data_IF_059877636706
#
_entry.id   IF_059877636706
#
_cell.length_a   1.000
_cell.length_b   1.000
_cell.length_c   1.000
_cell.angle_alpha   90.00
_cell.angle_beta   90.00
_cell.angle_gamma   90.00
#
_symmetry.space_group_name_H-M   'P 1'
#
loop_
_entity.id
_entity.type
_entity.pdbx_description
1 polymer ?
#
# COMPACT_ATOMS: atom_id res chain seq x y z
N UNK A 1 -48.76 -54.06 14.46
CA UNK A 1 -49.64 -53.40 15.13
C UNK A 1 -48.68 -52.71 15.79
N UNK A 2 -48.46 -51.16 15.39
CA UNK A 2 -47.91 -50.15 16.20
C UNK A 2 -48.45 -48.21 15.89
N UNK A 3 -49.26 -48.21 16.33
CA UNK A 3 -49.95 -47.25 16.72
C UNK A 3 -49.58 -45.71 16.81
N UNK A 4 -49.51 -44.83 15.39
CA UNK A 4 -48.60 -43.43 15.21
C UNK A 4 -49.25 -42.52 16.16
N UNK A 5 -49.36 -41.76 17.28
CA UNK A 5 -49.81 -40.42 18.33
C UNK A 5 -49.23 -39.67 17.33
N UNK A 6 -50.92 -39.01 16.96
CA UNK A 6 -49.96 -37.79 16.15
C UNK A 6 -50.52 -36.41 17.41
N UNK A 7 -49.80 -35.27 17.46
CA UNK A 7 -49.20 -34.24 18.24
C UNK A 7 -50.21 -33.06 17.05
N UNK A 8 -51.17 -32.95 17.91
CA UNK A 8 -51.75 -31.39 17.56
C UNK A 8 -51.09 -30.18 18.08
N UNK A 9 -50.23 -29.26 17.57
CA UNK A 9 -50.09 -28.00 17.85
C UNK A 9 -51.06 -26.85 17.89
N UNK A 10 -51.95 -26.28 18.60
CA UNK A 10 -52.51 -25.63 19.11
C UNK A 10 -51.70 -24.22 18.73
N UNK A 11 -51.58 -23.07 17.85
CA UNK A 11 -50.98 -22.30 17.94
C UNK A 11 -52.10 -21.16 18.34
N UNK A 12 -52.39 -20.50 19.80
CA UNK A 12 -52.89 -19.61 20.10
C UNK A 12 -52.24 -18.28 19.60
N UNK A 13 -52.78 -17.26 18.48
CA UNK A 13 -52.32 -15.87 18.49
C UNK A 13 -53.01 -14.90 19.11
N UNK A 14 -52.15 -14.41 20.44
CA UNK A 14 -52.59 -13.46 20.71
C UNK A 14 -52.15 -12.17 20.28
N UNK A 15 -53.25 -11.50 19.89
CA UNK A 15 -53.48 -10.12 19.15
C UNK A 15 -52.37 -8.86 20.44
N UNK A 16 -51.61 -8.50 20.48
CA UNK A 16 -51.32 -7.28 21.13
C UNK A 16 -50.94 -6.35 20.78
N UNK A 17 -51.81 -5.06 20.56
CA UNK A 17 -51.84 -3.98 20.37
C UNK A 17 -50.79 -3.66 20.99
N UNK A 18 -49.80 -3.53 20.53
CA UNK A 18 -48.29 -2.44 20.99
C UNK A 18 -48.33 -1.18 20.87
N UNK A 19 -48.80 -0.37 21.66
CA UNK A 19 -48.62 1.22 21.29
C UNK A 19 -47.59 1.71 20.62
N UNK A 20 -47.52 2.48 19.81
CA UNK A 20 -46.49 2.75 18.80
C UNK A 20 -45.94 4.01 19.71
N UNK A 21 -44.76 4.18 20.59
CA UNK A 21 -44.30 4.83 21.12
C UNK A 21 -43.30 5.35 20.57
N UNK A 22 -43.61 6.77 19.36
CA UNK A 22 -42.10 7.63 19.16
C UNK A 22 -41.24 7.35 19.44
N UNK A 23 -40.43 6.38 19.25
CA UNK A 23 -39.21 6.53 19.08
C UNK A 23 -38.55 7.90 18.96
N UNK A 24 -38.24 8.99 20.07
CA UNK A 24 -37.23 10.00 19.60
C UNK A 24 -36.24 9.72 19.28
N UNK A 25 -36.30 10.96 18.53
CA UNK A 25 -34.22 11.34 17.46
C UNK A 25 -33.71 11.14 18.85
N UNK A 26 -32.67 10.11 19.14
CA UNK A 26 -31.90 10.40 20.22
C UNK A 26 -30.62 11.23 19.78
N UNK A 27 -31.18 12.29 19.92
CA UNK A 27 -29.97 13.39 19.54
C UNK A 27 -28.46 12.97 19.58
N UNK A 28 -27.50 12.80 18.45
CA UNK A 28 -26.28 12.13 18.64
C UNK A 28 -25.20 13.05 19.92
N UNK A 29 -24.89 12.74 20.35
CA UNK A 29 -23.83 13.88 21.17
C UNK A 29 -22.76 14.40 20.04
N UNK A 30 -22.75 16.19 20.70
CA UNK A 30 -21.95 16.90 19.73
C UNK A 30 -21.16 16.70 19.29
N UNK A 31 -20.61 15.90 18.14
CA UNK A 31 -18.88 15.35 17.72
C UNK A 31 -18.65 16.12 17.39
N UNK A 32 -17.40 16.03 18.72
CA UNK A 32 -15.68 16.41 19.00
C UNK A 32 -15.60 16.90 17.30
N UNK A 33 -15.51 18.52 17.79
CA UNK A 33 -14.52 18.85 16.32
C UNK A 33 -13.16 19.41 16.52
N UNK A 34 -12.01 18.88 15.83
CA UNK A 34 -10.67 18.93 15.89
C UNK A 34 -10.54 20.32 15.01
N UNK A 35 -9.65 21.33 15.11
CA UNK A 35 -9.04 22.17 14.52
C UNK A 35 -7.42 22.21 14.45
N UNK A 36 -7.16 21.54 13.06
CA UNK A 36 -5.64 21.38 13.08
C UNK A 36 -4.69 22.94 12.32
N UNK A 37 -3.88 23.37 12.72
CA UNK A 37 -3.43 24.75 11.72
C UNK A 37 -1.86 24.40 12.08
N UNK A 38 -1.51 25.07 10.73
CA UNK A 38 0.06 25.24 10.48
C UNK A 38 0.12 25.85 9.53
N UNK A 39 1.79 26.81 9.82
CA UNK A 39 2.14 27.66 8.36
C UNK A 39 1.45 27.64 7.13
N UNK A 40 1.96 26.36 6.65
CA UNK A 40 1.39 25.83 5.04
C UNK A 40 0.54 24.63 5.46
N UNK A 41 -0.11 24.19 4.09
CA UNK A 41 -0.71 22.96 3.89
C UNK A 41 -0.75 23.16 2.50
N UNK A 42 -0.21 21.26 1.94
CA UNK A 42 -1.15 21.14 0.48
C UNK A 42 -1.64 20.47 0.48
N UNK A 43 -2.87 20.43 -0.14
CA UNK A 43 -4.23 19.60 -0.15
C UNK A 43 -4.15 18.68 -0.99
N UNK A 44 -2.77 18.68 -1.81
CA UNK A 44 -3.07 16.90 -2.72
C UNK A 44 -3.96 17.30 -4.18
N UNK A 45 -4.97 17.96 -4.31
CA UNK A 45 -5.75 18.37 -5.20
C UNK A 45 -5.36 19.60 -6.44
N UNK A 46 -4.34 20.56 -6.27
CA UNK A 46 -4.00 21.16 -6.87
C UNK A 46 -1.98 21.41 -6.33
N UNK A 47 -1.17 21.71 -7.39
CA UNK A 47 -0.29 22.51 -7.11
C UNK A 47 0.51 23.30 -6.01
N UNK A 48 -1.17 23.83 -5.46
CA UNK A 48 -0.98 24.77 -4.60
C UNK A 48 -0.39 24.98 -3.00
N UNK A 49 0.49 25.67 -2.58
CA UNK A 49 1.09 25.78 -1.13
C UNK A 49 0.32 26.76 -0.86
N UNK A 50 -0.62 26.33 0.26
CA UNK A 50 -1.54 27.07 1.00
C UNK A 50 -1.17 27.77 2.42
N UNK A 51 -1.52 28.80 2.72
CA UNK A 51 -0.39 29.98 3.77
C UNK A 51 -1.69 29.70 4.90
N UNK A 52 -0.68 29.53 5.94
CA UNK A 52 -1.80 29.51 7.46
C UNK A 52 -2.97 28.72 7.13
N UNK A 53 -2.88 27.43 7.16
CA UNK A 53 -3.58 26.09 6.52
C UNK A 53 -4.74 25.56 7.63
N UNK A 54 -5.96 25.69 7.87
CA UNK A 54 -6.82 25.15 8.61
C UNK A 54 -7.55 24.14 8.23
N UNK A 55 -7.46 22.75 8.83
CA UNK A 55 -8.65 21.80 8.82
C UNK A 55 -9.24 22.15 9.76
N UNK A 56 -10.39 21.70 9.65
CA UNK A 56 -11.59 21.19 10.27
C UNK A 56 -12.27 20.06 10.19
N UNK A 57 -12.44 19.12 11.55
CA UNK A 57 -12.50 17.97 10.98
C UNK A 57 -13.95 17.57 12.55
N UNK A 58 -14.57 16.78 12.03
CA UNK A 58 -15.73 16.36 12.90
C UNK A 58 -15.91 14.62 12.79
N UNK A 59 -15.52 14.43 14.11
CA UNK A 59 -15.58 12.36 13.80
C UNK A 59 -14.54 11.71 12.97
N UNK A 60 -14.67 11.09 12.27
CA UNK A 60 -13.80 10.72 11.47
C UNK A 60 -13.17 11.40 9.67
N UNK A 61 -14.35 12.66 9.63
CA UNK A 61 -13.90 13.61 8.20
C UNK A 61 -13.72 14.72 8.67
N UNK A 62 -13.29 15.27 7.48
CA UNK A 62 -12.71 16.60 7.10
C UNK A 62 -14.03 17.17 6.84
N UNK A 63 -14.56 18.23 7.66
CA UNK A 63 -15.81 19.38 7.23
C UNK A 63 -15.45 20.28 6.54
N UNK A 64 -13.83 21.05 6.95
CA UNK A 64 -13.61 21.93 6.43
C UNK A 64 -12.38 22.13 5.92
N UNK A 65 -11.50 23.12 4.26
CA UNK A 65 -10.01 22.84 4.17
C UNK A 65 -9.97 24.51 3.88
N UNK A 66 -8.87 25.39 4.34
CA UNK A 66 -8.79 26.48 3.55
C UNK A 66 -7.77 27.24 4.36
N UNK A 67 -7.44 28.68 3.94
CA UNK A 67 -6.53 29.66 4.85
C UNK A 67 -7.26 30.45 5.61
N UNK A 68 -7.05 30.60 6.92
CA UNK A 68 -7.44 31.09 7.92
C UNK A 68 -8.79 31.41 8.01
N UNK A 69 -9.01 30.04 8.19
CA UNK A 69 -10.52 29.46 8.35
C UNK A 69 -10.91 29.76 9.84
N UNK A 70 -12.30 30.53 10.07
CA UNK A 70 -12.91 30.61 10.91
C UNK A 70 -12.89 29.28 11.72
N UNK A 71 -12.24 29.43 13.44
CA UNK A 71 -12.35 27.88 14.16
C UNK A 71 -13.74 27.93 15.05
N UNK A 72 -14.12 27.10 15.22
CA UNK A 72 -15.15 26.61 15.91
C UNK A 72 -15.03 27.20 17.67
N UNK A 73 -15.48 28.01 18.51
CA UNK A 73 -15.04 28.36 19.93
C UNK A 73 -15.35 27.09 20.42
N UNK A 74 -15.71 26.08 20.09
CA UNK A 74 -15.94 24.87 21.09
C UNK A 74 -15.19 23.73 20.35
N UNK A 75 -13.98 24.44 19.25
CA UNK A 75 -13.32 22.85 18.56
C UNK A 75 -11.94 22.62 19.43
N UNK A 76 -11.32 21.76 19.64
CA UNK A 76 -10.45 21.20 19.94
C UNK A 76 -9.36 22.06 18.83
N UNK A 77 -8.20 22.71 19.31
CA UNK A 77 -7.21 23.60 18.50
C UNK A 77 -5.95 22.63 18.53
N UNK A 78 -5.76 22.18 17.62
CA UNK A 78 -4.11 21.73 17.38
C UNK A 78 -3.06 22.47 16.44
N UNK A 79 -2.52 23.19 17.09
CA UNK A 79 -1.34 24.26 16.77
C UNK A 79 -0.16 23.33 16.16
N UNK A 80 0.35 23.73 14.85
CA UNK A 80 1.15 22.52 14.54
C UNK A 80 2.60 23.58 14.25
N UNK A 81 2.38 24.70 14.31
CA UNK A 81 3.46 26.09 14.07
C UNK A 81 3.87 26.28 12.49
N UNK A 82 5.13 26.09 12.79
CA UNK A 82 5.93 26.13 11.80
C UNK A 82 6.04 24.57 10.67
N UNK A 83 4.69 23.88 10.67
CA UNK A 83 4.31 22.88 9.66
C UNK A 83 4.43 23.11 8.38
N UNK A 84 3.87 21.63 7.63
CA UNK A 84 3.51 22.08 6.43
C UNK A 84 2.09 20.81 6.76
N UNK A 85 0.91 20.78 6.77
CA UNK A 85 -0.18 19.88 6.15
C UNK A 85 -0.42 19.04 5.32
N UNK A 86 -0.70 18.10 5.07
CA UNK A 86 -0.74 16.90 4.57
C UNK A 86 -1.50 15.86 3.86
N UNK A 87 -2.28 15.34 3.20
CA UNK A 87 -2.81 14.06 3.18
C UNK A 87 -1.81 13.36 3.70
N UNK A 88 -2.82 12.51 4.37
CA UNK A 88 -1.64 10.82 5.18
C UNK A 88 -1.14 10.29 3.65
N UNK A 89 0.24 9.63 3.79
CA UNK A 89 0.93 8.86 3.14
C UNK A 89 0.59 7.67 2.84
N UNK A 90 0.94 7.43 0.99
CA UNK A 90 -0.08 6.21 0.71
C UNK A 90 1.20 5.10 0.22
N UNK A 91 1.56 3.93 0.65
CA UNK A 91 2.10 3.28 0.22
C UNK A 91 1.71 2.23 -0.46
N UNK A 92 1.63 2.31 -1.92
CA UNK A 92 0.79 1.51 -3.05
C UNK A 92 1.21 -0.14 -2.99
N UNK A 93 2.51 -0.33 -2.50
CA UNK A 93 3.61 -1.74 -2.51
C UNK A 93 4.29 -1.57 -1.11
N UNK A 94 4.24 -2.75 -0.37
CA UNK A 94 4.74 -2.87 0.27
C UNK A 94 4.42 -4.57 1.12
N UNK A 95 5.19 -5.04 2.03
CA UNK A 95 4.78 -6.42 2.49
C UNK A 95 4.77 -6.21 3.89
N UNK A 96 4.18 -6.18 4.54
CA UNK A 96 4.02 -5.89 5.81
C UNK A 96 4.42 -7.14 6.93
N UNK A 97 3.93 -8.02 6.11
CA UNK A 97 3.91 -9.56 7.20
C UNK A 97 5.65 -10.41 6.77
N UNK A 98 6.20 -9.64 6.05
CA UNK A 98 7.69 -10.02 6.04
C UNK A 98 8.69 -9.12 6.25
N UNK A 99 9.84 -10.19 6.66
CA UNK A 99 11.06 -9.23 7.02
C UNK A 99 12.12 -9.52 6.75
N UNK A 100 13.45 -9.90 5.99
CA UNK A 100 14.50 -10.16 5.44
C UNK A 100 15.70 -9.59 5.97
N UNK A 101 16.77 -10.03 6.41
CA UNK A 101 17.92 -9.36 6.70
C UNK A 101 18.38 -8.79 5.35
N UNK A 102 18.83 -7.55 4.77
CA UNK A 102 19.06 -6.66 3.80
C UNK A 102 20.47 -6.94 3.91
N UNK A 103 21.44 -7.39 4.67
CA UNK A 103 22.64 -7.39 4.55
C UNK A 103 23.36 -8.27 3.69
N UNK A 104 22.38 -9.55 3.07
CA UNK A 104 23.28 -9.89 1.85
C UNK A 104 21.78 -10.25 0.80
N UNK A 105 21.78 -9.74 -0.02
CA UNK A 105 20.71 -9.07 -1.15
C UNK A 105 21.14 -10.49 -2.26
N UNK A 106 22.33 -11.36 -2.28
CA UNK A 106 22.44 -12.44 -2.96
C UNK A 106 21.66 -13.72 -2.46
N UNK A 107 21.63 -13.43 -1.29
CA UNK A 107 20.31 -14.69 -0.68
C UNK A 107 19.11 -14.83 -0.45
N UNK A 108 18.58 -13.57 -1.20
CA UNK A 108 17.23 -13.52 -0.89
C UNK A 108 16.30 -14.55 -1.10
N UNK A 109 16.04 -15.19 -2.40
CA UNK A 109 15.41 -16.09 -2.54
C UNK A 109 15.87 -17.01 -1.18
N UNK A 110 16.52 -17.46 -0.79
CA UNK A 110 17.11 -18.77 0.22
C UNK A 110 16.66 -18.02 1.45
N UNK A 111 16.05 -16.89 1.77
CA UNK A 111 16.00 -16.39 2.87
C UNK A 111 14.53 -16.11 2.87
N UNK A 112 14.28 -16.17 2.27
CA UNK A 112 12.60 -15.98 1.65
C UNK A 112 12.37 -17.77 2.04
N UNK A 113 12.69 -18.77 0.91
CA UNK A 113 12.60 -19.70 1.79
C UNK A 113 12.08 -20.29 3.20
N UNK A 114 13.86 -19.88 3.45
CA UNK A 114 13.73 -20.06 5.25
C UNK A 114 12.72 -19.59 5.99
N UNK A 115 12.10 -18.40 5.86
CA UNK A 115 11.28 -17.27 6.20
C UNK A 115 9.50 -18.42 6.17
N UNK A 116 9.50 -18.49 5.24
CA UNK A 116 8.23 -19.95 4.85
C UNK A 116 8.43 -20.96 4.71
N UNK A 117 9.74 -21.72 5.31
CA UNK A 117 9.57 -22.90 5.98
C UNK A 117 9.37 -23.47 7.55
N UNK A 118 10.16 -22.02 8.17
CA UNK A 118 10.23 -21.64 9.60
C UNK A 118 9.17 -20.42 10.55
N UNK A 119 8.39 -19.58 9.52
CA UNK A 119 7.67 -18.97 10.31
C UNK A 119 5.93 -18.97 10.32
N UNK A 120 5.50 -19.46 10.79
CA UNK A 120 3.90 -19.25 11.13
C UNK A 120 3.03 -18.09 10.24
N UNK A 121 2.61 -18.06 9.67
CA UNK A 121 1.09 -17.13 9.40
C UNK A 121 0.88 -15.83 10.24
N UNK A 122 0.60 -17.09 11.84
CA UNK A 122 0.31 -16.26 12.86
C UNK A 122 1.70 -15.64 13.40
N UNK A 123 2.96 -16.35 13.38
CA UNK A 123 4.13 -14.98 13.72
C UNK A 123 4.32 -13.60 13.11
N UNK A 124 3.82 -14.09 11.83
CA UNK A 124 4.06 -13.33 10.27
C UNK A 124 3.16 -12.20 10.87
N UNK A 125 1.92 -12.26 10.82
CA UNK A 125 1.12 -11.43 11.21
C UNK A 125 1.11 -10.85 12.50
N UNK A 126 1.88 -11.32 13.23
CA UNK A 126 2.52 -10.39 14.66
C UNK A 126 3.62 -9.37 14.16
N UNK A 127 4.21 -9.61 13.31
CA UNK A 127 5.30 -9.00 12.58
C UNK A 127 4.57 -8.12 12.41
N UNK A 128 3.69 -8.38 11.00
CA UNK A 128 2.82 -7.21 10.37
C UNK A 128 2.24 -6.05 11.04
N UNK A 129 1.56 -6.42 12.05
CA UNK A 129 1.20 -6.06 13.45
C UNK A 129 2.44 -4.67 14.06
N UNK A 130 3.55 -5.22 14.43
CA UNK A 130 4.46 -4.23 14.51
C UNK A 130 4.97 -3.32 13.35
N UNK A 131 5.28 -3.52 12.20
CA UNK A 131 5.55 -2.76 10.86
C UNK A 131 4.45 -2.07 10.25
N UNK A 132 2.93 -2.51 10.67
CA UNK A 132 2.38 -1.30 9.90
C UNK A 132 2.13 -0.77 11.23
N UNK A 133 2.14 -0.67 12.35
CA UNK A 133 2.20 0.56 13.44
C UNK A 133 3.41 1.18 13.29
N UNK A 134 4.73 1.19 12.89
CA UNK A 134 5.79 1.56 12.56
C UNK A 134 5.47 2.68 11.38
N UNK A 135 4.91 2.12 10.14
CA UNK A 135 4.31 3.02 8.90
C UNK A 135 3.10 3.68 9.33
N UNK A 136 2.62 3.44 10.17
CA UNK A 136 1.61 4.81 10.61
C UNK A 136 1.97 5.74 11.55
N UNK A 137 2.81 5.18 12.19
CA UNK A 137 3.40 6.93 13.18
C UNK A 137 4.80 7.24 12.25
N UNK A 138 5.14 6.49 11.05
CA UNK A 138 5.93 7.64 10.09
C UNK A 138 5.24 8.67 9.14
N UNK A 139 3.59 8.53 9.26
CA UNK A 139 2.73 9.03 8.46
C UNK A 139 2.00 8.15 7.21
N UNK A 140 2.45 6.92 6.91
CA UNK A 140 1.69 6.23 5.73
C UNK A 140 0.54 5.82 6.61
N UNK A 141 -0.39 6.35 6.44
CA UNK A 141 -2.13 5.95 6.48
C UNK A 141 -3.08 4.85 5.86
N UNK A 142 -2.48 4.67 4.93
CA UNK A 142 -2.80 3.56 4.03
C UNK A 142 -1.88 2.80 3.26
N UNK A 143 -2.18 1.39 3.14
CA UNK A 143 -1.10 0.91 2.13
C UNK A 143 -1.95 -0.48 1.66
N UNK A 144 -1.34 -0.81 0.27
CA UNK A 144 -1.57 -1.62 0.06
C UNK A 144 0.13 -2.83 -0.66
N UNK A 145 -1.33 -4.02 0.74
CA UNK A 145 -0.05 -5.31 1.22
C UNK A 145 -0.21 -6.33 -0.26
N UNK A 146 1.06 -6.76 -1.09
CA UNK A 146 0.67 -7.50 -2.35
C UNK A 146 1.83 -8.72 -2.22
N UNK A 147 1.73 -9.14 -0.80
CA UNK A 147 1.99 -10.89 -1.07
C UNK A 147 3.15 -10.77 0.13
N UNK A 148 3.85 -12.01 -0.17
CA UNK A 148 3.99 -12.63 0.78
C UNK A 148 3.71 -12.52 2.64
N UNK A 149 2.76 -13.11 2.56
CA UNK A 149 2.23 -13.15 4.00
C UNK A 149 1.67 -13.73 4.35
N UNK A 150 1.73 -15.11 3.68
CA UNK A 150 1.39 -16.49 4.14
C UNK A 150 0.05 -16.86 3.70
N UNK A 151 -0.68 -18.01 4.06
CA UNK A 151 -2.17 -17.81 3.85
C UNK A 151 -3.18 -16.83 4.56
N UNK A 152 -3.27 -16.04 4.04
CA UNK A 152 -4.19 -15.06 4.22
C UNK A 152 -3.63 -14.29 5.57
N UNK A 153 -2.51 -14.20 6.22
CA UNK A 153 -2.11 -13.12 7.04
C UNK A 153 -2.86 -11.90 6.58
N UNK A 154 -2.54 -11.26 5.81
CA UNK A 154 -2.57 -9.94 5.63
C UNK A 154 -4.10 -9.57 5.75
N UNK A 155 -4.79 -10.23 5.42
CA UNK A 155 -6.83 -9.97 5.55
C UNK A 155 -6.59 -10.36 7.32
N UNK A 156 -6.29 -10.89 7.88
CA UNK A 156 -6.19 -11.35 8.88
C UNK A 156 -5.38 -9.57 9.68
N UNK A 157 -4.40 -9.65 9.65
CA UNK A 157 -3.64 -7.94 9.57
C UNK A 157 -5.08 -6.93 9.69
N UNK A 158 -5.62 -6.97 8.22
CA UNK A 158 -6.36 -5.39 8.05
C UNK A 158 -7.56 -5.82 8.76
N UNK A 159 -8.34 -6.61 9.01
CA UNK A 159 -9.29 -7.21 10.18
C UNK A 159 -9.11 -6.68 11.32
N UNK A 160 -7.97 -7.02 11.98
CA UNK A 160 -7.18 -6.99 13.47
C UNK A 160 -7.10 -5.25 13.54
N UNK A 161 -6.77 -4.94 12.33
CA UNK A 161 -6.53 -3.24 12.15
C UNK A 161 -8.06 -2.54 11.81
N UNK A 162 -8.76 -2.94 11.36
CA UNK A 162 -10.61 -2.26 11.01
C UNK A 162 -10.96 -2.42 12.26
N UNK A 163 -11.15 -3.77 13.20
CA UNK A 163 -11.32 -3.94 14.30
C UNK A 163 -11.01 -3.36 15.97
N UNK A 164 -9.99 -2.43 15.56
CA UNK A 164 -9.42 -1.71 15.92
C UNK A 164 -8.28 -2.37 17.47
N UNK A 165 -8.34 -3.64 17.26
CA UNK A 165 -7.50 -4.81 17.82
C UNK A 165 -6.06 -4.10 18.08
N UNK A 166 -5.50 -3.48 17.18
CA UNK A 166 -3.94 -3.52 16.85
C UNK A 166 -4.13 -2.01 15.76
N UNK A 167 -3.04 -1.30 15.92
CA UNK A 167 -3.04 -0.22 15.72
C UNK A 167 -2.08 -0.37 14.56
N UNK A 168 -2.76 0.41 13.08
CA UNK A 168 -1.93 0.40 11.51
C UNK A 168 -2.78 1.18 10.87
N UNK A 169 -2.00 1.08 9.37
CA UNK A 169 -2.49 2.03 8.47
C UNK A 169 -3.80 1.19 7.97
N UNK A 170 -4.94 1.41 7.27
CA UNK A 170 -5.89 1.31 5.82
C UNK A 170 -5.19 0.52 5.38
N UNK A 171 -5.69 -0.86 5.38
CA UNK A 171 -4.95 -2.02 4.42
C UNK A 171 -5.60 -2.24 2.99
N UNK A 172 -4.93 -2.28 2.18
CA UNK A 172 -5.64 -3.12 0.52
C UNK A 172 -5.02 -4.70 0.57
N UNK A 173 -5.47 -5.70 0.49
CA UNK A 173 -4.31 -6.64 1.26
C UNK A 173 -4.64 -7.69 -0.25
N UNK A 174 -3.72 -8.01 -0.75
CA UNK A 174 -3.49 -8.95 -1.80
C UNK A 174 -4.18 -10.73 -1.70
N UNK A 175 -4.18 -11.28 -0.54
CA UNK A 175 -3.63 -12.82 -0.19
C UNK A 175 -2.18 -12.96 -0.75
N UNK A 176 -2.31 -14.41 -1.21
CA UNK A 176 -1.12 -14.85 -2.08
C UNK A 176 -0.88 -14.90 -3.75
N UNK A 177 -0.34 -14.65 -4.02
CA UNK A 177 -0.02 -14.04 -5.40
C UNK A 177 -0.13 -14.85 -6.19
N UNK A 178 -0.78 -14.54 -7.42
CA UNK A 178 -1.19 -15.59 -8.76
C UNK A 178 0.32 -15.71 -9.10
N UNK A 179 0.62 -17.11 -9.62
CA UNK A 179 1.99 -17.01 -10.37
C UNK A 179 1.43 -18.60 -10.95
N UNK A 180 2.80 -18.68 -12.59
CA UNK A 180 3.34 -19.57 -12.75
C UNK A 180 3.54 -20.25 -12.30
N UNK A 181 3.98 -22.17 -12.23
CA UNK A 181 4.29 -23.20 -11.40
C UNK A 181 6.17 -22.28 -10.89
N UNK A 182 6.04 -22.59 -9.69
CA UNK A 182 7.26 -21.71 -8.64
C UNK A 182 6.91 -20.70 -8.02
N UNK A 183 6.18 -19.67 -8.91
CA UNK A 183 6.53 -18.22 -8.53
C UNK A 183 7.94 -17.92 -8.75
N UNK A 184 8.15 -17.14 -7.62
CA UNK A 184 9.57 -16.50 -7.62
C UNK A 184 10.49 -17.50 -6.75
N UNK A 185 10.06 -18.83 -6.50
CA UNK A 185 11.41 -19.35 -5.86
C UNK A 185 11.79 -20.10 -6.65
N UNK A 186 12.05 -20.13 -8.14
CA UNK A 186 12.14 -20.95 -9.36
C UNK A 186 12.10 -22.79 -8.58
N UNK A 187 12.71 -22.97 -9.19
CA UNK A 187 12.58 -24.98 -9.09
C UNK A 187 12.88 -25.39 -8.14
N UNK A 188 11.86 -26.25 -7.20
CA UNK A 188 12.05 -26.72 -5.86
C UNK A 188 11.44 -28.24 -6.16
N UNK A 189 12.15 -29.13 -5.19
CA UNK A 189 11.68 -31.03 -5.53
C UNK A 189 10.22 -30.91 -5.27
N UNK A 190 9.76 -32.04 -5.80
CA UNK A 190 8.30 -32.50 -5.55
C UNK A 190 7.80 -32.21 -3.89
N UNK A 191 8.82 -32.80 -3.11
CA UNK A 191 8.29 -33.12 -1.63
C UNK A 191 7.99 -31.42 -0.79
N UNK A 192 9.20 -30.22 -1.76
CA UNK A 192 8.88 -29.16 -0.92
C UNK A 192 7.64 -28.18 -1.95
N UNK A 193 6.67 -28.80 -3.25
CA UNK A 193 5.24 -27.72 -3.60
C UNK A 193 4.79 -27.40 -2.55
N UNK A 194 4.25 -27.51 -1.28
CA UNK A 194 3.85 -26.70 -0.32
C UNK A 194 4.47 -25.90 0.38
N UNK A 195 5.84 -25.15 0.06
CA UNK A 195 6.16 -24.27 0.40
C UNK A 195 5.86 -23.24 -0.20
N UNK A 196 5.46 -23.37 -1.94
CA UNK A 196 5.34 -22.63 -3.00
C UNK A 196 3.65 -22.10 -2.47
N UNK A 197 2.46 -23.33 -2.26
CA UNK A 197 1.55 -23.08 -2.09
C UNK A 197 1.21 -22.00 -0.72
N UNK A 198 2.23 -21.63 -0.07
CA UNK A 198 2.02 -20.99 1.21
C UNK A 198 1.95 -19.31 0.80
N UNK A 199 2.54 -18.98 -0.34
CA UNK A 199 2.94 -17.50 -0.91
C UNK A 199 1.99 -17.77 -2.06
N UNK A 200 1.99 -18.89 -3.16
CA UNK A 200 1.75 -18.57 -4.33
C UNK A 200 0.22 -19.76 -4.77
N UNK A 201 -0.76 -18.95 -5.43
CA UNK A 201 -1.39 -19.90 -6.01
C UNK A 201 -1.33 -20.05 -7.62
N UNK A 202 -0.98 -21.31 -7.71
CA UNK A 202 -0.23 -21.75 -9.19
C UNK A 202 -1.46 -21.78 -9.97
N UNK A 203 -1.47 -20.67 -11.22
CA UNK A 203 -2.31 -20.47 -12.46
C UNK A 203 -1.75 -21.92 -13.51
N UNK A 204 -2.62 -22.20 -14.22
CA UNK A 204 -2.40 -23.23 -15.22
C UNK A 204 -3.38 -23.01 -16.17
N UNK A 205 -3.74 -22.18 -17.29
CA UNK A 205 -4.20 -21.62 -17.99
C UNK A 205 -5.47 -20.41 -17.77
N UNK A 206 -6.17 -20.16 -18.48
CA UNK A 206 -7.14 -18.88 -18.37
C UNK A 206 -8.33 -19.38 -17.41
N UNK A 207 -8.59 -20.74 -17.20
CA UNK A 207 -9.99 -20.92 -16.95
C UNK A 207 -9.31 -21.19 -15.11
N UNK A 208 -7.72 -21.51 -15.26
CA UNK A 208 -7.60 -21.72 -13.86
C UNK A 208 -7.24 -20.43 -13.33
N UNK A 209 -6.70 -19.63 -13.82
CA UNK A 209 -6.61 -17.83 -13.80
C UNK A 209 -7.89 -17.28 -12.91
N UNK A 210 -9.11 -17.45 -13.61
CA UNK A 210 -10.37 -17.43 -12.97
C UNK A 210 -10.47 -17.76 -11.85
N UNK A 211 -10.36 -19.20 -11.73
CA UNK A 211 -10.90 -19.40 -10.66
C UNK A 211 -10.06 -19.41 -9.36
N UNK A 212 -8.85 -19.24 -9.67
CA UNK A 212 -7.74 -18.23 -8.40
C UNK A 212 -8.16 -17.12 -7.94
N UNK A 213 -8.52 -16.01 -9.07
CA UNK A 213 -9.21 -14.61 -8.88
C UNK A 213 -10.20 -15.36 -7.66
N UNK A 214 -11.38 -15.96 -8.46
CA UNK A 214 -12.50 -16.00 -7.45
C UNK A 214 -12.06 -16.47 -5.89
N UNK A 215 -10.92 -17.34 -5.81
CA UNK A 215 -10.85 -17.33 -4.67
C UNK A 215 -10.50 -16.63 -3.49
N UNK A 216 -8.95 -16.39 -4.27
CA UNK A 216 -8.47 -15.03 -3.80
C UNK A 216 -9.70 -14.00 -2.89
N UNK A 217 -10.41 -13.66 -3.57
CA UNK A 217 -12.07 -12.50 -2.99
C UNK A 217 -12.64 -13.07 -2.38
N UNK A 218 -13.01 -14.84 -2.25
CA UNK A 218 -13.11 -15.46 -1.43
C UNK A 218 -12.71 -15.21 0.24
N UNK A 219 -11.66 -15.54 0.16
CA UNK A 219 -10.55 -15.01 0.98
C UNK A 219 -10.50 -14.09 1.62
N UNK A 220 -11.04 -12.88 1.13
CA UNK A 220 -10.81 -11.50 1.24
C UNK A 220 -10.09 -10.72 0.54
N UNK A 221 -9.44 -10.88 -0.23
CA UNK A 221 -8.57 -9.94 -1.10
C UNK A 221 -9.38 -8.86 -1.64
N UNK A 222 -8.56 -7.36 -1.77
CA UNK A 222 -9.07 -6.24 -1.70
C UNK A 222 -8.02 -5.90 -3.24
N UNK A 223 -7.46 -6.76 -3.63
CA UNK A 223 -6.76 -6.55 -4.70
C UNK A 223 -5.77 -7.86 -4.99
N UNK A 224 -5.78 -8.00 -6.49
CA UNK A 224 -4.82 -9.52 -6.87
C UNK A 224 -3.55 -8.77 -7.48
N UNK A 225 -2.65 -9.60 -6.87
CA UNK A 225 -1.34 -9.53 -7.03
C UNK A 225 -0.86 -11.01 -8.18
N UNK A 226 -0.44 -10.31 -9.54
CA UNK A 226 0.21 -11.60 -9.97
C UNK A 226 1.34 -11.18 -10.13
N UNK A 227 2.65 -12.41 -10.11
CA UNK A 227 3.73 -12.50 -10.59
C UNK A 227 3.62 -12.60 -12.00
N UNK A 228 4.60 -11.87 -13.06
CA UNK A 228 4.02 -12.23 -14.11
C UNK A 228 5.18 -12.60 -14.83
N UNK A 229 6.62 -12.26 -14.51
CA UNK A 229 7.85 -13.11 -14.77
C UNK A 229 7.96 -14.38 -13.09
N UNK A 230 7.77 -15.36 -13.77
CA UNK A 230 8.13 -16.34 -12.23
C UNK A 230 9.15 -17.39 -13.51
N UNK A 231 9.73 -17.75 -11.91
CA UNK A 231 11.09 -19.26 -12.52
C UNK A 231 10.32 -20.70 -12.64
N UNK A 232 10.13 -21.60 -13.65
CA UNK A 232 10.98 -21.28 -14.87
C UNK A 232 9.85 -20.67 -15.54
N UNK A 233 8.51 -20.29 -15.54
CA UNK A 233 7.97 -19.90 -16.52
C UNK A 233 7.52 -18.63 -16.25
N UNK A 234 6.66 -17.90 -17.45
CA UNK A 234 6.13 -16.92 -16.96
C UNK A 234 4.49 -16.90 -17.26
N UNK A 235 3.37 -15.74 -16.63
CA UNK A 235 2.15 -16.32 -16.92
C UNK A 235 2.32 -15.76 -18.37
N UNK A 236 1.32 -16.47 -18.47
CA UNK A 236 0.94 -16.06 -20.70
C UNK A 236 -0.27 -14.66 -20.50
N UNK A 237 0.08 -14.02 -22.16
CA UNK A 237 -0.77 -12.96 -21.87
C UNK A 237 -2.54 -13.30 -22.35
N UNK A 238 -3.13 -14.85 -22.38
CA UNK A 238 -3.92 -15.16 -22.20
C UNK A 238 -4.70 -15.50 -20.76
N UNK A 239 -3.71 -15.89 -19.69
CA UNK A 239 -3.81 -16.40 -18.33
C UNK A 239 -3.83 -14.82 -17.61
N UNK A 240 -2.83 -13.68 -18.16
CA UNK A 240 -3.44 -11.93 -17.53
C UNK A 240 -4.78 -11.64 -18.01
N UNK A 241 -5.36 -11.44 -19.31
CA UNK A 241 -6.30 -11.34 -19.69
C UNK A 241 -7.69 -12.13 -19.03
N UNK A 242 -7.43 -13.32 -18.70
CA UNK A 242 -8.34 -13.92 -17.75
C UNK A 242 -8.49 -13.34 -16.13
N UNK A 243 -7.29 -12.94 -16.03
CA UNK A 243 -7.10 -12.23 -14.54
C UNK A 243 -7.76 -11.13 -14.10
N UNK A 244 -7.12 -10.13 -15.14
CA UNK A 244 -7.85 -8.82 -15.01
C UNK A 244 -9.36 -8.59 -15.58
N UNK A 245 -9.81 -9.55 -16.69
CA UNK A 245 -11.44 -9.70 -16.67
C UNK A 245 -12.00 -9.72 -15.69
N UNK A 246 -11.60 -10.86 -14.72
CA UNK A 246 -12.39 -11.33 -13.68
C UNK A 246 -12.28 -10.74 -12.62
N UNK A 247 -11.25 -9.99 -12.23
CA UNK A 247 -10.44 -8.93 -11.12
C UNK A 247 -11.61 -7.71 -11.10
N UNK A 248 -11.63 -7.41 -12.76
CA UNK A 248 -12.31 -5.78 -13.05
C UNK A 248 -13.99 -6.29 -13.12
N UNK A 249 -14.37 -7.40 -13.49
CA UNK A 249 -16.15 -7.73 -13.06
C UNK A 249 -16.35 -7.52 -11.87
N UNK A 250 -15.42 -7.65 -10.96
CA UNK A 250 -15.45 -7.74 -9.30
C UNK A 250 -15.56 -6.50 -8.79
N UNK A 251 -15.14 -5.48 -9.21
CA UNK A 251 -14.70 -4.06 -8.89
C UNK A 251 -13.01 -3.77 -8.19
N UNK A 252 -12.21 -4.87 -8.66
CA UNK A 252 -10.96 -5.32 -7.83
C UNK A 252 -10.04 -4.94 -8.36
N UNK A 253 -8.56 -4.45 -8.32
CA UNK A 253 -7.84 -4.06 -8.83
C UNK A 253 -6.65 -4.93 -9.02
N UNK A 254 -6.01 -4.91 -9.87
CA UNK A 254 -4.59 -5.92 -10.02
C UNK A 254 -3.30 -5.32 -10.71
N UNK A 255 -2.60 -5.88 -9.46
CA UNK A 255 -0.99 -5.49 -9.51
C UNK A 255 -0.18 -6.47 -9.84
N UNK A 256 0.78 -6.05 -10.75
CA UNK A 256 1.92 -6.81 -11.52
C UNK A 256 3.26 -6.89 -11.40
N UNK A 257 3.72 -7.43 -10.37
CA UNK A 257 5.01 -7.42 -10.63
C UNK A 257 5.91 -8.22 -12.14
N UNK A 258 6.30 -7.40 -12.37
CA UNK A 258 6.84 -7.36 -13.94
C UNK A 258 7.98 -6.79 -14.43
N UNK A 259 8.75 -7.72 -14.44
CA UNK A 259 10.55 -7.47 -14.72
C UNK A 259 10.87 -7.57 -16.25
N UNK A 260 11.71 -6.83 -16.67
CA UNK A 260 12.09 -7.05 -18.26
C UNK A 260 10.77 -6.34 -19.31
N UNK A 261 11.38 -6.38 -20.38
CA UNK A 261 10.01 -6.14 -21.45
C UNK A 261 9.31 -6.79 -22.22
N UNK A 262 9.06 -8.34 -21.67
CA UNK A 262 8.12 -8.61 -22.28
C UNK A 262 7.41 -9.13 -21.24
N UNK A 263 7.72 -9.48 -19.98
CA UNK A 263 6.90 -9.64 -18.67
C UNK A 263 5.90 -8.63 -18.65
N UNK A 264 6.60 -7.23 -18.88
CA UNK A 264 6.21 -5.48 -18.73
C UNK A 264 5.29 -5.67 -19.44
N UNK A 265 5.35 -5.69 -21.12
CA UNK A 265 4.33 -5.70 -21.84
C UNK A 265 3.27 -6.54 -22.19
N UNK A 266 3.62 -7.88 -21.30
CA UNK A 266 2.27 -8.61 -21.09
C UNK A 266 1.04 -8.25 -20.29
N UNK A 267 1.68 -7.60 -19.00
CA UNK A 267 0.80 -7.27 -17.96
C UNK A 267 0.53 -5.78 -18.77
N UNK A 268 0.69 -4.87 -19.28
CA UNK A 268 0.36 -3.15 -19.73
C UNK A 268 -0.72 -3.92 -21.31
N UNK A 269 -0.24 -4.57 -22.11
CA UNK A 269 -1.61 -5.45 -23.11
C UNK A 269 -2.44 -5.78 -22.40
N UNK A 270 -2.71 -6.73 -21.22
CA UNK A 270 -3.59 -7.46 -20.58
C UNK A 270 -4.63 -6.25 -19.93
N UNK A 271 -3.97 -5.01 -19.42
CA UNK A 271 -4.95 -3.71 -18.96
C UNK A 271 -4.50 -4.06 -17.61
N UNK A 272 -3.94 -4.63 -16.80
CA UNK A 272 -3.60 -4.51 -15.22
C UNK A 272 -3.33 -2.45 -14.84
N UNK A 273 -3.77 -2.87 -13.75
CA UNK A 273 -3.88 -1.53 -12.86
C UNK A 273 -2.54 -1.01 -12.73
N UNK A 274 -1.66 -1.43 -12.14
CA UNK A 274 -0.51 -1.26 -11.60
C UNK A 274 0.50 -2.45 -12.82
N UNK A 275 1.87 -2.05 -12.82
CA UNK A 275 2.79 -2.31 -12.96
C UNK A 275 4.27 -2.13 -12.10
N UNK A 276 4.25 -3.00 -11.43
CA UNK A 276 5.45 -3.14 -10.30
C UNK A 276 6.87 -3.37 -10.64
N UNK A 277 7.75 -2.63 -10.35
CA UNK A 277 8.97 -2.30 -10.88
C UNK A 277 9.49 -2.15 -12.18
N UNK A 278 8.95 -2.60 -12.95
CA UNK A 278 9.49 -2.35 -14.65
C UNK A 278 10.68 -2.23 -14.94
N UNK A 279 11.65 -3.16 -14.41
CA UNK A 279 13.12 -3.13 -14.69
C UNK A 279 13.59 -3.34 -16.18
N UNK A 280 14.51 -2.23 -16.75
CA UNK A 280 14.72 -3.20 -18.51
C UNK A 280 13.42 -3.07 -19.12
N UNK A 281 12.53 -1.72 -19.15
CA UNK A 281 11.39 -2.01 -20.11
C UNK A 281 11.57 -1.20 -21.38
N UNK A 282 11.23 -1.10 -22.31
CA UNK A 282 11.41 -0.18 -23.84
C UNK A 282 10.05 0.72 -23.79
N UNK A 283 10.97 2.29 -24.50
CA UNK A 283 9.99 2.92 -24.55
C UNK A 283 8.26 2.96 -25.51
N UNK A 284 8.27 1.85 -26.07
CA UNK A 284 6.36 1.41 -26.94
C UNK A 284 5.80 0.71 -25.71
N UNK A 285 6.26 0.35 -24.31
CA UNK A 285 5.56 -0.80 -23.64
C UNK A 285 5.60 0.61 -22.74
N UNK A 286 6.09 1.11 -22.50
CA UNK A 286 5.63 2.59 -21.52
C UNK A 286 4.60 3.43 -22.07
N UNK A 287 5.10 3.32 -23.31
CA UNK A 287 3.72 4.37 -24.38
C UNK A 287 2.36 3.62 -24.17
N UNK A 288 2.34 2.15 -24.02
CA UNK A 288 1.31 1.31 -23.87
C UNK A 288 0.48 1.25 -22.60
N UNK A 289 1.64 1.72 -21.44
CA UNK A 289 1.03 2.34 -20.10
C UNK A 289 0.80 3.35 -19.63
N UNK A 290 1.18 4.45 -20.63
CA UNK A 290 0.63 5.62 -20.82
C UNK A 290 -0.73 5.51 -21.09
N UNK A 291 -0.87 5.14 -22.19
CA UNK A 291 -2.23 5.34 -23.22
C UNK A 291 -3.78 4.48 -22.47
N UNK A 292 -2.97 3.25 -21.72
CA UNK A 292 -4.09 2.31 -21.07
C UNK A 292 -4.34 2.91 -19.44
N UNK A 293 -3.88 4.11 -19.16
CA UNK A 293 -3.57 4.46 -18.01
C UNK A 293 -3.37 3.65 -16.75
N UNK A 294 -2.27 2.35 -17.40
CA UNK A 294 -1.73 1.63 -16.74
C UNK A 294 -0.41 2.51 -15.41
N UNK A 295 -0.81 2.21 -13.83
CA UNK A 295 0.48 2.91 -13.04
C UNK A 295 1.74 2.23 -13.16
N UNK A 296 2.52 2.51 -13.20
CA UNK A 296 3.98 2.50 -12.68
C UNK A 296 4.15 3.00 -11.23
N UNK A 297 4.22 1.62 -10.36
CA UNK A 297 4.63 1.67 -8.80
C UNK A 297 6.55 1.41 -8.90
N UNK A 298 7.21 2.76 -8.69
CA UNK A 298 8.81 2.69 -9.05
C UNK A 298 9.55 1.33 -8.62
N UNK A 299 9.39 1.56 -6.80
CA UNK A 299 9.75 0.73 -5.82
C UNK A 299 11.81 0.85 -6.11
N UNK A 300 12.15 2.39 -6.32
CA UNK A 300 13.31 2.51 -6.28
C UNK A 300 14.36 2.78 -5.38
N UNK A 301 15.30 2.64 -5.24
CA UNK A 301 16.23 2.61 -4.19
C UNK A 301 17.90 4.05 -4.79
N UNK A 302 17.92 4.42 -3.87
CA UNK A 302 19.41 5.00 -3.57
C UNK A 302 20.39 4.26 -3.84
N UNK A 303 21.63 4.38 -4.22
CA UNK A 303 22.65 3.87 -4.34
C UNK A 303 23.17 3.80 -2.53
N UNK A 304 22.70 4.60 -2.00
CA UNK A 304 23.32 4.72 -0.63
C UNK A 304 22.53 4.26 0.47
N UNK A 305 20.84 3.50 -0.57
CA UNK A 305 20.08 2.35 0.59
C UNK A 305 21.25 1.28 0.00
N UNK A 306 21.26 0.90 -1.17
CA UNK A 306 22.08 0.08 -1.43
C UNK A 306 23.23 -0.52 -0.71
N UNK A 307 24.05 0.44 -0.44
CA UNK A 307 25.17 0.24 0.29
C UNK A 307 24.97 0.55 2.03
N UNK A 308 23.38 1.02 2.84
CA UNK A 308 23.76 0.78 3.95
C UNK A 308 22.91 -0.46 3.76
N UNK A 309 21.95 -1.14 3.16
CA UNK A 309 21.70 -2.37 2.84
C UNK A 309 23.08 -3.37 3.13
N UNK A 310 24.00 -3.24 2.36
CA UNK A 310 24.98 -4.52 1.41
C UNK A 310 26.15 -4.19 2.94
N UNK A 311 26.30 -3.52 3.76
CA UNK A 311 27.53 -3.09 4.67
C UNK A 311 26.63 -3.05 6.07
N UNK A 312 25.36 -3.19 6.02
CA UNK A 312 24.71 -3.19 7.51
C UNK A 312 24.93 -2.23 8.04
N UNK A 313 25.41 -0.70 7.69
CA UNK A 313 25.72 0.73 7.85
C UNK A 313 25.16 1.54 7.37
N UNK A 314 24.81 2.64 7.76
CA UNK A 314 24.72 3.94 7.03
C UNK A 314 25.75 4.87 6.90
N UNK A 315 27.32 4.58 7.69
CA UNK A 315 28.58 5.33 7.54
C UNK A 315 29.38 4.10 6.95
N UNK A 316 29.39 3.67 5.74
CA UNK A 316 29.94 3.40 4.40
C UNK A 316 31.45 4.12 4.64
N UNK A 317 32.50 3.43 4.94
CA UNK A 317 33.98 3.47 4.29
C UNK A 317 33.79 4.27 2.96
N UNK A 318 34.90 5.19 2.50
CA UNK A 318 35.43 5.13 1.07
C UNK A 318 35.79 3.66 0.15
N UNK A 319 35.89 2.66 0.87
CA UNK A 319 36.12 1.01 -0.10
C UNK A 319 34.93 0.46 -0.19
N UNK A 320 34.08 0.41 0.71
CA UNK A 320 32.43 0.19 0.49
C UNK A 320 32.00 0.87 -0.19
N UNK A 321 31.78 2.10 -0.24
CA UNK A 321 31.00 2.86 -1.07
C UNK A 321 31.45 3.03 -2.45
N UNK A 322 33.03 2.88 -3.14
CA UNK A 322 33.34 2.35 -4.15
C UNK A 322 32.99 0.95 -4.68
N UNK A 323 32.70 0.27 -4.32
CA UNK A 323 32.20 -1.38 -3.99
C UNK A 323 31.03 -1.27 -4.25
N UNK A 324 29.81 -0.43 -3.35
CA UNK A 324 28.22 -0.69 -3.78
C UNK A 324 28.55 0.26 -5.49
N UNK A 325 29.26 1.45 -5.18
CA UNK A 325 29.29 1.98 -6.98
C UNK A 325 29.44 1.11 -8.01
N UNK A 326 30.36 0.01 -7.83
CA UNK A 326 31.19 -1.14 -9.19
C UNK A 326 29.52 -1.89 -9.11
N UNK A 327 29.09 -2.27 -7.77
CA UNK A 327 28.07 -3.20 -7.57
C UNK A 327 26.64 -3.04 -8.33
N UNK A 328 25.93 -1.69 -7.64
CA UNK A 328 24.72 -1.17 -7.99
C UNK A 328 24.48 0.09 -8.72
N UNK A 329 25.55 1.06 -8.91
CA UNK A 329 25.55 1.64 -9.33
C UNK A 329 24.99 2.03 -11.03
N UNK A 330 25.41 0.38 -11.57
CA UNK A 330 24.39 0.70 -12.94
C UNK A 330 22.95 0.70 -13.04
N UNK A 331 22.67 -0.42 -11.80
CA UNK A 331 21.54 -1.15 -11.27
C UNK A 331 20.54 0.68 -10.91
N UNK A 332 20.60 0.76 -10.41
CA UNK A 332 20.35 2.52 -9.88
C UNK A 332 20.14 3.49 -11.18
N UNK A 333 21.16 3.49 -11.80
CA UNK A 333 21.18 4.54 -12.92
C UNK A 333 20.27 4.13 -13.96
N UNK A 334 19.83 2.32 -13.92
CA UNK A 334 18.96 2.15 -14.86
C UNK A 334 17.43 2.75 -14.33
N UNK A 335 17.12 2.30 -13.13
CA UNK A 335 15.90 3.01 -12.16
C UNK A 335 15.51 3.90 -12.80
N UNK A 336 16.72 4.97 -12.49
CA UNK A 336 16.09 6.38 -12.26
C UNK A 336 16.02 6.81 -14.00
N UNK A 337 16.98 5.95 -14.97
CA UNK A 337 16.25 6.14 -16.48
C UNK A 337 15.00 6.06 -17.02
N UNK A 338 14.60 4.69 -16.39
CA UNK A 338 13.45 3.83 -16.55
C UNK A 338 12.43 5.15 -15.78
N UNK A 339 12.32 5.45 -14.77
CA UNK A 339 11.69 6.55 -14.60
C UNK A 339 11.29 7.75 -14.97
N UNK A 340 12.60 8.49 -15.16
CA UNK A 340 12.18 9.43 -16.51
C UNK A 340 11.81 9.40 -17.41
N UNK A 341 11.98 8.11 -17.98
CA UNK A 341 11.34 7.75 -19.42
C UNK A 341 9.75 7.78 -19.38
N UNK A 342 9.67 7.22 -18.13
CA UNK A 342 8.02 6.71 -17.86
C UNK A 342 7.21 8.29 -17.66
N UNK A 343 7.83 8.85 -16.92
CA UNK A 343 7.15 10.58 -16.92
C UNK A 343 7.03 11.13 -18.00
N UNK A 344 8.42 11.24 -18.75
CA UNK A 344 8.06 11.56 -20.24
C UNK A 344 7.52 10.93 -21.14
N UNK A 345 6.86 10.33 -20.99
CA UNK A 345 5.71 9.52 -21.98
C UNK A 345 4.43 9.73 -21.09
N UNK A 346 4.10 10.12 -20.37
CA UNK A 346 2.78 10.47 -19.36
C UNK A 346 2.07 9.22 -18.63
N UNK A 347 3.02 8.16 -18.07
CA UNK A 347 2.96 7.28 -17.35
C UNK A 347 2.57 8.41 -15.85
N UNK A 348 1.67 7.22 -15.59
CA UNK A 348 1.25 7.55 -13.92
C UNK A 348 1.98 7.20 -13.09
N UNK A 349 2.47 8.16 -11.89
CA UNK A 349 3.06 7.11 -10.72
C UNK A 349 2.93 7.10 -9.61
N UNK A 350 2.48 5.83 -9.14
CA UNK A 350 2.26 6.00 -7.61
C UNK A 350 3.18 5.53 -6.66
N UNK A 351 3.70 6.02 -5.79
CA UNK A 351 4.54 5.78 -4.90
C UNK A 351 4.18 4.35 -3.92
N UNK A 352 5.36 3.51 -3.99
CA UNK A 352 5.37 2.29 -3.84
C UNK A 352 6.52 1.86 -3.07
N UNK A 353 6.96 1.27 -1.66
CA UNK A 353 8.33 1.06 -1.07
C UNK A 353 9.01 -0.28 -1.78
N UNK A 354 8.04 -1.30 -1.64
CA UNK A 354 8.38 -2.73 -1.62
C UNK A 354 9.47 -2.90 -0.64
N UNK A 355 9.03 -2.24 0.50
CA UNK A 355 9.75 -2.61 1.74
C UNK A 355 9.66 -3.95 2.46
N UNK A 356 10.74 -5.04 2.58
CA UNK A 356 10.75 -6.32 3.12
C UNK A 356 12.36 -6.21 3.72
N UNK A 357 13.29 -5.80 4.21
CA UNK A 357 14.29 -5.66 4.26
C UNK A 357 14.35 -5.29 5.26
N UNK A 358 15.13 -5.32 6.27
CA UNK A 358 15.73 -4.39 7.03
C UNK A 358 16.50 -3.29 7.21
N UNK A 359 16.75 -2.05 7.45
CA UNK A 359 17.47 -1.31 7.17
C UNK A 359 18.35 -0.41 8.66
N UNK A 360 19.38 -0.76 8.66
CA UNK A 360 20.40 -0.17 9.65
C UNK A 360 19.86 1.06 10.29
N UNK A 361 19.41 0.84 11.83
CA UNK A 361 19.60 2.15 12.47
C UNK A 361 17.45 3.10 12.32
N UNK A 362 17.13 2.23 11.38
CA UNK A 362 16.01 2.46 11.05
C UNK A 362 14.71 1.51 11.72
N UNK A 363 13.44 1.87 11.88
CA UNK A 363 12.34 1.32 11.91
C UNK A 363 11.57 0.68 10.52
N UNK A 364 10.50 0.05 10.49
CA UNK A 364 10.00 -0.23 9.04
C UNK A 364 9.34 1.47 8.42
N UNK A 365 8.95 2.00 9.34
CA UNK A 365 8.46 3.57 9.09
C UNK A 365 9.54 4.05 8.13
N UNK A 366 10.04 4.43 8.81
CA UNK A 366 11.42 5.08 8.22
C UNK A 366 12.09 4.09 6.70
N UNK A 367 12.23 3.66 6.97
CA UNK A 367 13.03 2.65 5.81
C UNK A 367 11.67 2.84 4.27
N UNK A 368 10.07 2.61 4.54
CA UNK A 368 9.53 2.80 3.37
C UNK A 368 9.56 3.77 3.10
N UNK A 369 9.93 5.20 4.03
CA UNK A 369 10.13 6.58 2.98
C UNK A 369 11.09 6.68 2.46
N UNK A 370 12.32 6.06 1.91
CA UNK A 370 13.64 6.19 1.63
C UNK A 370 13.34 5.84 -0.28
N UNK A 371 12.18 5.76 -0.51
CA UNK A 371 11.46 6.34 -2.19
C UNK A 371 11.95 7.03 -2.54
N UNK A 372 11.63 7.80 -1.69
CA UNK A 372 11.45 9.38 -2.07
C UNK A 372 12.66 9.73 -2.29
N UNK A 373 14.27 9.30 -1.56
CA UNK A 373 14.93 10.56 -2.46
C UNK A 373 15.09 9.58 -3.61
N UNK A 374 15.05 8.28 -4.08
CA UNK A 374 15.09 7.64 -5.31
C UNK A 374 14.19 8.52 -6.29
N UNK A 375 12.97 9.10 -6.08
CA UNK A 375 12.19 9.18 -6.88
C UNK A 375 12.92 11.15 -7.06
N UNK A 376 13.57 11.49 -6.20
CA UNK A 376 13.97 12.89 -6.70
C UNK A 376 15.12 12.79 -7.19
N UNK A 377 15.90 11.91 -6.96
CA UNK A 377 17.46 12.14 -7.60
C UNK A 377 17.36 11.27 -9.02
N UNK A 378 15.73 10.46 -9.45
CA UNK A 378 15.56 10.38 -10.82
C UNK A 378 15.02 11.95 -11.09
N UNK A 379 14.87 12.61 -10.88
CA UNK A 379 14.38 14.01 -11.54
C UNK A 379 12.94 14.17 -11.00
N UNK A 380 11.90 13.79 -10.26
CA UNK A 380 10.68 14.16 -9.43
C UNK A 380 11.36 15.07 -8.70
N UNK A 381 9.74 16.25 -9.19
CA UNK A 381 9.83 17.31 -8.36
C UNK A 381 9.19 16.77 -6.73
N UNK A 382 9.38 17.56 -5.81
CA UNK A 382 8.51 17.65 -4.35
C UNK A 382 6.90 17.26 -4.87
N UNK A 383 6.90 17.74 -5.35
CA UNK A 383 5.05 18.58 -5.62
C UNK A 383 4.70 16.84 -6.00
N UNK A 384 5.42 16.53 -7.52
CA UNK A 384 5.14 15.05 -8.11
C UNK A 384 5.16 13.81 -7.11
N UNK A 385 5.94 13.97 -6.22
CA UNK A 385 6.50 12.90 -5.20
C UNK A 385 5.49 13.03 -4.22
N UNK A 386 4.67 14.02 -3.75
CA UNK A 386 3.59 14.26 -3.01
C UNK A 386 2.77 13.58 -3.63
N UNK A 387 2.39 13.44 -4.93
CA UNK A 387 0.78 13.45 -5.45
C UNK A 387 1.19 12.07 -5.76
N UNK A 388 2.44 11.37 -6.06
CA UNK A 388 2.62 10.07 -6.25
C UNK A 388 2.48 9.28 -4.65
N UNK A 389 2.54 10.03 -3.72
CA UNK A 389 2.97 9.60 -2.35
C UNK A 389 0.68 9.55 -1.60
N UNK A 390 0.17 10.02 -2.53
CA UNK A 390 -1.13 10.29 -2.00
C UNK A 390 -2.06 9.96 -3.36
N UNK A 391 -2.89 11.54 -3.46
CA UNK A 391 -3.66 11.44 -4.66
C UNK A 391 -3.58 10.10 -5.94
N UNK A 392 -2.58 9.81 -6.64
CA UNK A 392 -2.38 9.37 -7.46
C UNK A 392 -2.18 7.94 -6.99
N UNK A 393 -1.67 7.64 -5.59
CA UNK A 393 -1.51 6.42 -4.70
C UNK A 393 -3.36 6.04 -4.72
N UNK A 394 -4.08 6.55 -4.42
CA UNK A 394 -5.32 6.57 -3.67
C UNK A 394 -6.16 6.44 -5.17
N UNK A 395 -5.80 7.54 -6.42
CA UNK A 395 -7.12 6.89 -7.51
C UNK A 395 -6.29 5.60 -7.86
N UNK A 396 -5.18 5.03 -7.64
CA UNK A 396 -4.44 3.82 -7.91
C UNK A 396 -5.24 2.84 -7.59
N UNK A 397 -5.65 2.86 -6.23
CA UNK A 397 -5.93 2.03 -4.91
C UNK A 397 -7.19 1.83 -4.88
N UNK A 398 -8.35 2.90 -6.02
CA UNK A 398 -9.51 2.80 -6.23
C UNK A 398 -10.24 3.53 -4.78
N UNK A 399 -9.45 4.18 -3.86
CA UNK A 399 -9.57 5.46 -2.85
C UNK A 399 -10.08 6.46 -3.47
N UNK A 400 -9.75 6.96 -3.77
CA UNK A 400 -9.82 8.67 -4.37
C UNK A 400 -10.86 9.29 -3.92
N UNK A 401 -11.97 8.89 -3.88
CA UNK A 401 -13.32 9.40 -2.76
C UNK A 401 -13.02 9.61 -1.40
N UNK A 402 -12.54 8.67 -1.08
CA UNK A 402 -12.41 9.01 0.09
C UNK A 402 -10.75 8.97 1.26
N UNK A 403 -9.72 8.85 0.80
CA UNK A 403 -8.21 9.93 1.04
C UNK A 403 -7.61 10.02 -0.14
N UNK A 404 -6.16 10.88 0.20
CA UNK A 404 -5.51 11.14 -1.32
C UNK A 404 -5.23 12.51 -1.24
N UNK A 405 -6.19 13.07 -0.45
CA UNK A 405 -6.85 14.60 -0.65
C UNK A 405 -6.88 15.24 0.38
N UNK A 406 -7.15 16.49 0.91
CA UNK A 406 -7.60 16.97 2.03
C UNK A 406 -8.29 17.72 1.50
N UNK A 407 -10.02 17.19 1.34
CA UNK A 407 -11.05 17.79 0.83
C UNK A 407 -11.95 17.58 1.92
N UNK A 408 -13.14 18.45 1.63
CA UNK A 408 -14.66 18.16 2.53
C UNK A 408 -15.35 16.70 2.37
N UNK A 409 -15.57 15.87 3.11
CA UNK A 409 -16.27 14.73 3.15
C UNK A 409 -15.24 13.68 2.87
N UNK A 410 -14.30 13.76 2.89
CA UNK A 410 -13.13 12.83 2.83
C UNK A 410 -12.62 12.52 4.41
N UNK A 411 -11.98 11.05 4.45
CA UNK A 411 -11.18 11.03 5.92
C UNK A 411 -10.21 11.55 6.07
N UNK A 412 -10.29 12.01 7.47
CA UNK A 412 -9.28 12.73 8.06
C UNK A 412 -8.08 12.39 8.29
N UNK A 413 -7.33 11.72 7.29
CA UNK A 413 -6.12 11.02 7.21
C UNK A 413 -5.05 12.26 6.88
N UNK A 414 -4.14 12.79 7.98
CA UNK A 414 -3.73 13.97 7.86
C UNK A 414 -2.67 14.10 8.49
N UNK A 415 -1.46 13.86 7.95
CA UNK A 415 0.12 14.11 8.60
C UNK A 415 0.61 15.74 8.24
N UNK A 416 1.69 16.37 9.65
CA UNK A 416 2.37 17.16 9.41
C UNK A 416 3.79 17.35 9.66
N UNK A 417 4.24 18.20 8.47
CA UNK A 417 6.02 17.39 8.41
C UNK A 417 6.59 18.78 8.65
N UNK A 418 7.75 18.84 9.68
CA UNK A 418 8.55 19.80 9.98
C UNK A 418 8.95 20.82 8.49
N UNK A 419 9.03 22.24 8.71
CA UNK A 419 9.23 23.12 7.38
C UNK A 419 8.58 23.09 6.36
N UNK A 420 9.42 22.75 5.13
CA UNK A 420 8.74 23.06 3.49
C UNK A 420 9.03 22.02 2.93
N UNK A 421 8.57 20.71 2.35
CA UNK A 421 8.52 20.06 1.93
C UNK A 421 9.32 20.11 0.54
N UNK A 422 8.48 21.51 -0.53
CA UNK A 422 8.73 21.76 -1.57
C UNK A 422 10.22 22.50 -1.98
N UNK A 423 11.06 22.66 -0.42
CA UNK A 423 12.47 22.88 -0.54
C UNK A 423 13.39 21.78 0.15
N UNK A 424 12.98 20.92 0.41
CA UNK A 424 13.86 19.51 0.86
C UNK A 424 12.77 18.54 1.35
N UNK A 425 12.77 17.46 0.24
CA UNK A 425 11.60 16.15 0.15
C UNK A 425 11.76 15.70 1.21
N UNK A 426 13.07 15.47 1.98
CA UNK A 426 13.42 14.00 3.02
C UNK A 426 13.03 14.73 4.49
N UNK A 427 12.37 16.68 4.35
CA UNK A 427 10.87 16.59 5.29
C UNK A 427 10.31 15.35 5.02
N UNK A 428 9.58 14.56 4.20
CA UNK A 428 8.63 13.80 4.25
C UNK A 428 8.68 12.53 5.38
N UNK A 429 10.07 12.28 5.47
CA UNK A 429 10.54 11.42 6.34
C UNK A 429 10.42 11.85 7.67
N UNK A 430 9.66 12.34 8.25
CA UNK A 430 9.93 13.31 9.39
C UNK A 430 8.75 13.68 9.92
N UNK A 431 7.43 13.21 9.96
CA UNK A 431 6.38 13.32 10.11
C UNK A 431 6.19 13.65 11.83
N UNK A 432 5.67 14.62 12.45
CA UNK A 432 5.98 14.82 13.77
C UNK A 432 4.14 14.97 14.25
N UNK A 433 3.56 15.22 13.77
CA UNK A 433 1.93 14.43 13.25
C UNK A 433 1.37 13.52 12.69
N UNK A 434 0.67 12.84 12.90
CA UNK A 434 -0.10 11.98 12.40
C UNK A 434 -1.43 11.81 12.87
N UNK A 435 -2.36 11.89 12.18
CA UNK A 435 -4.08 11.47 11.89
C UNK A 435 -4.31 10.33 11.16
N UNK A 436 -5.40 9.51 11.62
CA UNK A 436 -5.64 9.13 10.57
C UNK A 436 -7.23 8.37 11.50
N UNK A 437 -8.23 8.74 10.14
CA UNK A 437 -10.19 9.11 10.54
C UNK A 437 -10.36 9.65 11.33
N UNK A 438 -9.63 10.60 11.57
CA UNK A 438 -9.68 11.72 13.05
C UNK A 438 -9.26 11.04 14.44
N UNK A 439 -8.65 10.14 13.98
CA UNK A 439 -7.81 9.74 15.71
C UNK A 439 -6.37 10.25 15.51
N UNK A 440 -5.96 10.87 16.23
CA UNK A 440 -4.42 11.51 16.36
C UNK A 440 -3.60 10.06 16.59
N UNK A 441 -2.78 9.98 16.10
CA UNK A 441 -2.03 8.70 16.44
C UNK A 441 -0.51 8.97 16.82
N UNK A 442 -0.04 10.36 16.54
CA UNK A 442 1.03 10.76 16.77
C UNK A 442 1.54 12.09 17.13
N UNK A 443 2.02 12.71 17.91
CA UNK A 443 1.70 13.97 18.13
C UNK A 443 3.51 14.52 18.77
N UNK A 444 4.79 14.76 18.19
CA UNK A 444 5.95 15.29 19.05
C UNK A 444 6.40 16.55 18.81
#
# INVERSE_FOLDING_TARGET
MLTRKAFTVVCAVACVCGQCTLAGAQESAPQRTIALKAARMITGVDDAVVKNGVILIEGERIKAVGAALPIPANAEVVDLGDATLLPGLIDAHTHLLSEMDGTNLTLQDVEMLRIVATQSTAERALLGARNGREDLEAGITTVRDVGNSGVNGDVALRRAIEQGWVPGPRMIASTRALAAQGGQFGRLIPEAQNIIEQEYVTIRGAESARQAVRQALYDGASCIKVIVNGSPANVTLDEMKAIVDEAHASGVKVAAHAIGDAATRTAAEAGVDSIEHAYVVKDDVLKIMAQKHVYLVPTDGTLKTFEAMSFGTRQATEAQRSKAEEEFGPFVAGEQERLRRAIKFGVPIAAGSDMYLTMPGMNRGQASLLVYEAYEEAGMTPMQIIHAATREAADLLGMKDRVGTLESGKLADVIAIPGDPMRDVKALEHAKFVMKGGVIVEAK
#
